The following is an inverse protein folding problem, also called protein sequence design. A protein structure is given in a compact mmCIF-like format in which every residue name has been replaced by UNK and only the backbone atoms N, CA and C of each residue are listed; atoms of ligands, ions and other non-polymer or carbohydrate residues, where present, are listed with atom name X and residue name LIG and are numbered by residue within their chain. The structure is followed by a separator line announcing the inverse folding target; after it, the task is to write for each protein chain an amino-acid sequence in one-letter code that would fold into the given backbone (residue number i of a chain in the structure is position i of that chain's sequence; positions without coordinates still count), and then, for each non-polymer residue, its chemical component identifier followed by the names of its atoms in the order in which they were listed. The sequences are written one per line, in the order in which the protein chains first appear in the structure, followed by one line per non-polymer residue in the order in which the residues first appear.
data_IF_379983315290
#
_entry.id   IF_379983315290
#
_cell.length_a   1.000
_cell.length_b   1.000
_cell.length_c   1.000
_cell.angle_alpha   90.00
_cell.angle_beta   90.00
_cell.angle_gamma   90.00
#
_symmetry.space_group_name_H-M   'P 1'
#
loop_
_entity.id
_entity.type
_entity.pdbx_description
1 polymer ?
#
# COMPACT_ATOMS: atom_id res chain seq x y z
N UNK A 1 -11.64 9.70 -18.64
CA UNK A 1 -12.06 9.98 -17.53
C UNK A 1 -11.42 9.56 -15.89
N UNK A 2 -11.19 11.05 -15.90
CA UNK A 2 -10.54 11.29 -14.64
C UNK A 2 -10.70 10.56 -13.19
N UNK A 3 -10.61 9.69 -12.50
CA UNK A 3 -11.52 9.50 -11.00
C UNK A 3 -10.77 10.60 -9.59
N UNK A 4 -11.46 11.08 -9.82
CA UNK A 4 -10.90 12.28 -8.85
C UNK A 4 -11.51 12.10 -7.57
N UNK A 5 -11.27 10.59 -6.67
CA UNK A 5 -11.46 10.83 -5.48
C UNK A 5 -11.46 11.99 -4.01
N UNK A 6 -10.49 12.47 -4.38
CA UNK A 6 -9.93 14.00 -3.30
C UNK A 6 -10.75 14.68 -3.89
N UNK A 7 -11.83 14.87 -4.56
CA UNK A 7 -12.35 16.00 -4.93
C UNK A 7 -13.89 16.42 -3.61
N UNK A 8 -14.47 15.19 -3.12
CA UNK A 8 -15.02 15.28 -2.33
C UNK A 8 -14.57 14.33 -1.30
N UNK A 9 -13.84 14.85 -0.08
CA UNK A 9 -13.15 14.32 1.20
C UNK A 9 -14.25 13.58 2.05
N UNK A 10 -15.21 13.51 2.24
CA UNK A 10 -16.26 12.59 2.70
C UNK A 10 -16.44 11.45 2.28
N UNK A 11 -16.22 11.10 0.85
CA UNK A 11 -16.92 10.43 0.08
C UNK A 11 -15.46 9.39 0.07
N UNK A 12 -14.40 10.08 0.00
CA UNK A 12 -12.44 9.58 0.50
C UNK A 12 -12.70 8.48 1.54
N UNK A 13 -13.38 9.79 2.42
CA UNK A 13 -13.45 8.76 4.06
C UNK A 13 -13.97 7.76 4.12
N UNK A 14 -15.05 7.47 3.62
CA UNK A 14 -16.12 6.14 3.11
C UNK A 14 -15.51 5.26 2.66
N UNK A 15 -14.75 5.67 1.84
CA UNK A 15 -13.87 4.75 0.83
C UNK A 15 -12.83 4.47 1.47
N UNK A 16 -12.10 4.73 2.08
CA UNK A 16 -10.89 3.99 2.97
C UNK A 16 -11.98 3.34 3.75
N UNK A 17 -12.71 3.25 4.95
CA UNK A 17 -13.37 2.48 5.09
C UNK A 17 -13.31 1.26 4.70
N UNK A 18 -13.66 0.78 3.15
CA UNK A 18 -13.48 0.15 2.86
C UNK A 18 -12.08 -1.60 2.46
N UNK A 19 -11.05 -0.49 2.97
CA UNK A 19 -9.99 -1.18 2.70
C UNK A 19 -9.95 -2.03 4.18
N UNK A 20 -10.98 -2.24 5.35
CA UNK A 20 -10.98 -3.24 6.07
C UNK A 20 -11.75 -4.59 5.41
N UNK A 21 -11.92 -4.42 4.23
CA UNK A 21 -12.43 -5.45 3.56
C UNK A 21 -11.10 -6.37 3.07
N UNK A 22 -9.84 -5.68 2.94
CA UNK A 22 -8.68 -6.61 2.68
C UNK A 22 -8.08 -7.05 3.89
N UNK A 23 -9.04 -7.28 5.45
CA UNK A 23 -8.69 -7.99 6.36
C UNK A 23 -9.51 -9.31 6.40
N UNK A 24 -10.74 -8.11 6.28
CA UNK A 24 -12.40 -9.18 6.77
C UNK A 24 -12.63 -10.41 5.80
N UNK A 25 -12.57 -9.92 4.32
CA UNK A 25 -12.85 -11.49 3.34
C UNK A 25 -11.66 -12.38 3.20
N UNK A 26 -10.20 -12.04 2.86
CA UNK A 26 -9.29 -13.10 2.92
C UNK A 26 -9.40 -14.17 4.42
N UNK A 27 -9.23 -13.55 5.67
CA UNK A 27 -9.14 -13.88 6.55
C UNK A 27 -10.68 -14.96 6.71
N UNK A 28 -12.03 -14.62 6.02
CA UNK A 28 -13.22 -15.40 6.12
C UNK A 28 -13.04 -16.14 5.18
N UNK A 29 -12.34 -16.31 3.55
CA UNK A 29 -12.29 -17.42 2.95
C UNK A 29 -11.43 -18.23 3.23
N UNK A 30 -9.71 -18.04 4.08
CA UNK A 30 -9.22 -18.90 4.14
C UNK A 30 -9.71 -19.86 5.62
N UNK A 31 -10.58 -18.77 6.69
CA UNK A 31 -11.10 -19.80 7.54
C UNK A 31 -12.32 -21.05 7.26
N UNK A 32 -12.73 -20.80 5.84
CA UNK A 32 -13.49 -21.89 5.59
C UNK A 32 -12.26 -22.97 4.72
N UNK A 33 -11.64 -22.27 4.21
CA UNK A 33 -10.85 -23.25 3.13
C UNK A 33 -10.23 -24.41 4.24
N UNK A 34 -9.22 -23.90 5.42
CA UNK A 34 -7.96 -23.91 6.09
C UNK A 34 -8.59 -24.61 7.02
N UNK A 35 -9.92 -24.47 7.67
CA UNK A 35 -10.84 -24.73 8.75
C UNK A 35 -10.38 -24.60 10.06
N UNK A 36 -9.68 -22.89 10.05
CA UNK A 36 -9.23 -22.17 11.09
C UNK A 36 -10.33 -21.18 11.47
N UNK A 37 -10.32 -21.07 12.71
CA UNK A 37 -11.00 -19.63 13.26
C UNK A 37 -10.15 -18.90 13.00
N UNK A 38 -11.23 -17.83 12.59
CA UNK A 38 -11.15 -16.48 12.24
C UNK A 38 -10.02 -15.88 13.12
N UNK A 39 -10.11 -15.57 14.28
CA UNK A 39 -8.93 -15.16 15.35
C UNK A 39 -7.41 -15.77 14.97
N UNK A 40 -7.36 -16.73 14.40
CA UNK A 40 -6.73 -17.42 14.71
C UNK A 40 -5.69 -16.63 13.09
N UNK A 41 -6.63 -16.40 12.20
CA UNK A 41 -6.11 -16.18 11.24
C UNK A 41 -6.01 -14.35 10.96
N UNK A 42 -6.56 -13.52 11.66
CA UNK A 42 -6.28 -12.56 12.17
C UNK A 42 -4.89 -12.10 12.69
N UNK A 43 -4.59 -13.45 13.85
CA UNK A 43 -3.31 -13.30 14.14
C UNK A 43 -1.94 -13.41 13.06
N UNK A 44 -2.51 -14.63 12.30
CA UNK A 44 -1.44 -14.36 11.12
C UNK A 44 -1.25 -13.55 10.13
N UNK A 45 -2.42 -12.99 10.12
CA UNK A 45 -2.00 -11.07 9.33
C UNK A 45 -1.35 -10.32 10.60
N UNK A 46 -1.10 -10.59 11.41
CA UNK A 46 0.07 -9.74 12.31
C UNK A 46 -1.00 -8.89 13.30
N UNK A 47 -2.18 -9.20 13.29
CA UNK A 47 -3.06 -8.46 14.45
C UNK A 47 -3.11 -9.55 15.38
N UNK A 48 -1.79 -9.40 16.56
CA UNK A 48 -1.39 -10.18 17.74
C UNK A 48 -0.59 -8.77 18.60
N UNK A 49 -0.85 -9.87 19.53
CA UNK A 49 0.16 -9.03 20.89
C UNK A 49 1.88 -8.97 20.09
N UNK A 50 2.31 -8.24 20.52
CA UNK A 50 4.08 -7.66 19.52
C UNK A 50 5.02 -7.57 20.34
N UNK A 51 6.24 -8.09 20.44
CA UNK A 51 7.37 -7.52 21.43
C UNK A 51 8.10 -6.01 20.48
N UNK A 52 8.51 -5.69 21.54
CA UNK A 52 9.38 -3.90 21.58
C UNK A 52 8.69 -3.40 20.73
N UNK A 53 7.18 -2.95 20.61
CA UNK A 53 6.47 -2.14 19.76
C UNK A 53 7.08 -0.81 19.75
N UNK A 54 7.53 -0.21 21.16
CA UNK A 54 8.17 1.17 21.23
C UNK A 54 9.75 0.94 19.67
N UNK A 55 10.15 0.26 19.50
CA UNK A 55 11.46 0.02 18.97
C UNK A 55 10.71 -0.25 17.30
N UNK A 56 9.70 -0.97 17.05
CA UNK A 56 9.46 -1.22 15.44
C UNK A 56 9.09 0.17 15.13
N UNK A 57 7.82 0.81 15.92
CA UNK A 57 7.05 1.81 15.76
C UNK A 57 7.95 3.46 15.38
N UNK A 58 9.12 3.36 16.09
CA UNK A 58 10.58 4.00 16.17
C UNK A 58 11.04 3.83 14.50
N UNK A 59 11.26 2.46 14.15
CA UNK A 59 11.79 1.93 13.00
C UNK A 59 10.81 2.83 11.90
N UNK A 60 9.49 2.27 12.10
CA UNK A 60 8.28 2.51 11.16
C UNK A 60 8.76 3.72 10.63
N UNK A 61 8.69 5.08 11.31
CA UNK A 61 8.76 6.25 11.82
C UNK A 61 10.28 7.22 10.98
N UNK A 62 11.02 6.13 11.15
CA UNK A 62 12.28 6.63 10.56
C UNK A 62 12.37 6.44 9.20
N UNK A 63 12.05 4.66 8.61
CA UNK A 63 12.06 4.41 7.73
C UNK A 63 10.67 5.02 6.81
N UNK A 64 9.84 5.43 7.15
CA UNK A 64 9.10 6.14 6.62
C UNK A 64 9.09 7.88 6.58
N UNK A 65 10.35 8.87 7.02
CA UNK A 65 10.70 9.97 6.62
C UNK A 65 11.83 9.57 5.60
N UNK A 66 12.65 8.65 5.44
CA UNK A 66 13.39 8.35 4.59
C UNK A 66 12.65 7.91 3.09
N UNK A 67 11.34 6.79 3.21
CA UNK A 67 11.11 6.53 2.27
C UNK A 67 10.36 7.46 1.56
N UNK A 68 9.57 8.83 2.28
CA UNK A 68 9.27 9.82 1.85
C UNK A 68 9.96 10.39 0.87
N UNK A 69 11.12 10.41 0.87
CA UNK A 69 12.19 11.33 -0.41
C UNK A 69 12.56 10.41 -1.43
N UNK A 70 13.18 8.66 -0.47
CA UNK A 70 13.60 8.15 -1.43
C UNK A 70 12.23 8.17 -2.64
N UNK A 71 10.78 7.91 -2.26
CA UNK A 71 9.63 7.81 -3.10
C UNK A 71 9.72 9.11 -4.32
N UNK A 72 9.96 10.08 -3.88
CA UNK A 72 10.43 10.98 -4.66
C UNK A 72 11.31 10.75 -6.43
N UNK A 73 12.48 9.89 -5.91
CA UNK A 73 13.60 9.50 -6.87
C UNK A 73 13.36 8.46 -7.14
N UNK A 74 12.35 7.56 -6.19
CA UNK A 74 12.19 6.39 -7.49
C UNK A 74 10.76 6.47 -8.36
N UNK A 75 9.86 7.51 -8.12
CA UNK A 75 8.93 7.86 -9.42
C UNK A 75 9.34 8.67 -10.22
N UNK A 76 10.46 9.55 -10.12
CA UNK A 76 11.37 10.29 -10.56
C UNK A 76 12.17 9.27 -11.89
N UNK A 77 12.58 8.12 -11.66
CA UNK A 77 13.73 7.46 -11.79
C UNK A 77 12.60 6.66 -12.73
N UNK A 78 11.09 6.17 -12.49
CA UNK A 78 10.60 5.45 -13.21
C UNK A 78 9.99 6.40 -14.71
N UNK A 79 8.95 6.92 -14.11
CA UNK A 79 8.33 8.01 -14.91
C UNK A 79 9.15 8.86 -15.76
N UNK A 80 9.77 9.81 -15.51
CA UNK A 80 10.77 10.58 -16.18
C UNK A 80 12.01 10.00 -16.56
N UNK A 81 12.76 8.98 -16.15
CA UNK A 81 13.97 8.57 -16.46
C UNK A 81 13.60 7.53 -17.45
N UNK A 82 12.94 6.55 -17.27
CA UNK A 82 12.43 5.21 -18.09
C UNK A 82 11.26 5.51 -18.79
N UNK A 83 10.59 5.78 -18.34
CA UNK A 83 8.94 5.88 -19.05
C UNK A 83 9.08 7.00 -20.27
N UNK A 84 9.35 8.01 -19.71
CA UNK A 84 9.48 9.49 -20.28
C UNK A 84 10.52 9.19 -21.97
N UNK A 85 11.84 8.65 -21.59
CA UNK A 85 12.47 8.67 -22.31
C UNK A 85 12.67 7.58 -23.38
N UNK A 86 11.49 6.22 -23.68
CA UNK A 86 11.32 5.59 -23.82
C UNK A 86 10.27 6.01 -24.57
N UNK A 87 9.25 6.22 -24.33
CA UNK A 87 7.55 6.52 -24.52
C UNK A 87 7.18 8.06 -24.87
N UNK A 88 8.21 8.89 -24.28
CA UNK A 88 7.99 10.00 -24.82
C UNK A 88 7.31 10.97 -23.57
N UNK A 89 7.06 12.54 -24.12
CA UNK A 89 6.52 13.36 -22.56
C UNK A 89 4.76 13.36 -23.08
N UNK A 90 4.46 13.26 -23.73
CA UNK A 90 2.85 12.88 -24.35
C UNK A 90 2.28 11.72 -23.88
N UNK A 91 3.28 10.59 -23.74
CA UNK A 91 2.91 9.19 -22.92
C UNK A 91 2.23 9.33 -21.28
N UNK A 92 3.65 10.18 -20.82
CA UNK A 92 3.36 10.33 -19.42
C UNK A 92 2.36 11.10 -18.86
N UNK A 93 2.02 12.38 -19.79
CA UNK A 93 1.15 13.57 -19.64
C UNK A 93 -0.45 12.09 -19.68
N UNK A 94 -0.70 12.17 -20.73
CA UNK A 94 -1.87 11.09 -20.83
C UNK A 94 -1.91 10.26 -19.74
N UNK A 95 -0.62 9.04 -18.86
CA UNK A 95 -0.45 8.63 -18.06
C UNK A 95 -0.79 9.16 -16.80
N UNK A 96 -0.37 10.69 -16.66
CA UNK A 96 -1.33 11.42 -15.60
C UNK A 96 -2.59 11.30 -14.95
N UNK A 97 -2.88 11.37 -16.19
CA UNK A 97 -5.02 12.52 -16.60
C UNK A 97 -5.56 10.91 -15.94
N UNK A 98 -4.83 10.48 -16.66
CA UNK A 98 -5.54 8.71 -16.16
C UNK A 98 -5.07 7.92 -14.77
N UNK A 99 -4.45 8.64 -14.04
CA UNK A 99 -4.43 8.50 -12.77
C UNK A 99 -5.54 8.71 -11.81
N UNK A 100 -5.52 8.17 -10.94
CA UNK A 100 -6.77 7.84 -9.71
C UNK A 100 -5.66 8.86 -8.50
N UNK A 101 -6.96 10.11 -8.39
CA UNK A 101 -6.25 11.18 -7.58
C UNK A 101 -6.98 10.85 -6.16
N UNK A 102 -6.39 10.46 -5.26
CA UNK A 102 -6.71 10.35 -3.93
C UNK A 102 -6.13 11.51 -2.73
N UNK A 103 -5.52 12.64 -3.20
CA UNK A 103 -5.00 13.62 -2.75
C UNK A 103 -6.62 14.23 -2.29
N UNK A 104 -7.00 14.99 -1.15
CA UNK A 104 -8.15 15.74 -1.36
C UNK A 104 -7.69 17.01 -1.51
N UNK A 105 -8.44 17.49 -2.36
CA UNK A 105 -8.32 18.92 -2.65
C UNK A 105 -9.16 19.98 -1.86
N UNK A 106 -8.19 20.95 -0.97
CA UNK A 106 -9.21 21.77 0.00
C UNK A 106 -9.57 20.96 1.15
N UNK A 107 -9.30 20.39 2.25
CA UNK A 107 -9.71 19.66 3.28
C UNK A 107 -10.08 20.58 4.19
N UNK A 108 -11.16 20.33 4.84
CA UNK A 108 -11.18 21.09 6.22
C UNK A 108 -10.39 20.84 7.19
N UNK A 109 -9.55 21.22 7.70
CA UNK A 109 -9.11 20.69 8.96
C UNK A 109 -9.46 19.44 9.72
N UNK A 110 -11.03 19.40 10.15
CA UNK A 110 -11.86 18.28 10.46
C UNK A 110 -11.25 16.77 9.73
N UNK A 111 -11.45 17.39 8.67
CA UNK A 111 -11.54 15.71 7.56
C UNK A 111 -9.65 15.69 7.53
N UNK A 112 -8.73 16.80 7.35
CA UNK A 112 -7.69 16.18 7.56
C UNK A 112 -7.23 15.57 8.66
N UNK A 113 -7.63 15.73 9.89
CA UNK A 113 -7.37 14.73 11.31
C UNK A 113 -7.36 13.56 11.02
N UNK A 114 -9.19 13.63 10.31
CA UNK A 114 -9.73 12.55 10.21
C UNK A 114 -8.64 10.96 9.13
N UNK A 115 -8.62 12.23 7.83
CA UNK A 115 -7.94 10.88 7.10
C UNK A 115 -6.85 10.61 7.78
N UNK A 116 -6.13 11.55 8.38
CA UNK A 116 -4.32 11.08 9.58
C UNK A 116 -4.66 10.01 9.74
N UNK A 117 -5.99 10.25 10.78
CA UNK A 117 -6.31 9.14 11.47
C UNK A 117 -6.33 7.85 10.86
N UNK A 118 -6.96 7.58 9.94
CA UNK A 118 -7.73 6.69 9.28
C UNK A 118 -6.19 5.96 8.34
N UNK A 119 -5.33 6.93 8.04
CA UNK A 119 -3.88 6.46 7.42
C UNK A 119 -3.58 5.53 8.44
N UNK A 120 -3.50 5.39 9.76
CA UNK A 120 -2.97 4.66 10.54
C UNK A 120 -3.11 4.01 11.16
N UNK A 121 -4.95 3.85 10.90
CA UNK A 121 -5.77 2.44 11.86
C UNK A 121 -5.99 1.85 10.72
N UNK A 122 -6.67 2.43 9.29
CA UNK A 122 -7.37 1.39 8.78
C UNK A 122 -6.02 0.69 7.37
N UNK A 123 -5.82 2.43 6.64
CA UNK A 123 -4.93 1.72 5.31
C UNK A 123 -3.76 1.19 5.42
N UNK A 124 -3.00 1.56 6.66
CA UNK A 124 -1.86 1.14 6.40
C UNK A 124 -2.00 -0.27 7.50
N UNK A 125 -2.15 -0.38 8.47
CA UNK A 125 -2.89 -1.62 8.89
C UNK A 125 -3.26 -3.25 8.03
N UNK A 126 -4.89 -2.82 7.18
CA UNK A 126 -5.29 -3.31 6.55
C UNK A 126 -4.43 -3.63 5.18
N UNK A 127 -3.78 -2.56 4.54
CA UNK A 127 -3.26 -3.42 3.11
C UNK A 127 -2.36 -4.31 3.64
N UNK A 128 -0.86 -3.59 4.73
CA UNK A 128 0.08 -4.33 4.56
C UNK A 128 -0.18 -6.19 5.53
N UNK A 129 -1.45 -5.86 6.58
CA UNK A 129 -2.04 -7.11 6.43
C UNK A 129 -2.44 -8.00 5.51
N UNK A 130 -3.30 -7.85 4.51
CA UNK A 130 -2.80 -8.33 3.37
C UNK A 130 -1.98 -8.77 2.49
N UNK A 131 -1.19 -7.48 1.77
CA UNK A 131 -0.52 -7.63 1.05
C UNK A 131 0.96 -8.38 1.45
N UNK A 132 1.54 -7.96 2.70
CA UNK A 132 2.46 -8.75 3.53
C UNK A 132 2.60 -10.03 4.21
N UNK A 133 1.63 -9.73 5.31
CA UNK A 133 1.13 -11.28 6.01
C UNK A 133 0.38 -11.28 5.81
N UNK A 134 -0.81 -11.60 5.00
CA UNK A 134 -1.22 -12.94 4.38
C UNK A 134 -0.76 -13.45 3.28
N UNK A 135 -0.61 -12.30 2.06
CA UNK A 135 -0.19 -13.01 0.76
C UNK A 135 1.54 -13.84 0.49
N UNK A 136 2.13 -13.03 1.53
CA UNK A 136 3.39 -13.98 1.79
C UNK A 136 3.57 -14.86 2.54
N UNK A 137 2.94 -14.90 3.29
CA UNK A 137 2.93 -16.06 4.55
C UNK A 137 2.65 -16.93 3.63
N UNK A 138 1.60 -16.96 3.28
CA UNK A 138 0.33 -17.99 2.72
C UNK A 138 1.12 -18.70 1.14
N UNK A 139 1.91 -17.87 0.67
CA UNK A 139 2.87 -18.21 -0.93
C UNK A 139 3.93 -18.87 0.19
N UNK A 140 4.56 -18.57 1.37
CA UNK A 140 5.67 -19.22 1.57
C UNK A 140 5.60 -20.36 2.01
N UNK A 141 4.33 -21.16 1.99
CA UNK A 141 4.21 -22.62 2.24
C UNK A 141 4.12 -23.55 1.09
N UNK A 142 4.21 -22.77 0.02
CA UNK A 142 4.05 -23.66 -1.14
C UNK A 142 5.21 -22.74 -1.97
N UNK A 143 5.55 -22.21 -2.24
CA UNK A 143 7.20 -21.50 -3.10
C UNK A 143 8.09 -20.76 -1.86
N UNK A 144 9.69 -20.36 -2.57
CA UNK A 144 10.65 -19.58 -2.01
C UNK A 144 10.08 -18.56 -1.68
N UNK A 145 10.49 -17.48 -0.68
CA UNK A 145 10.42 -16.57 -0.19
C UNK A 145 10.17 -15.37 -1.52
N UNK A 146 11.30 -15.33 -1.72
CA UNK A 146 11.52 -14.79 -3.11
C UNK A 146 10.08 -14.36 -4.35
N UNK A 147 9.89 -16.14 -4.88
CA UNK A 147 8.89 -15.51 -5.50
C UNK A 147 7.39 -15.10 -4.62
N UNK A 148 7.38 -15.33 -3.59
CA UNK A 148 6.03 -14.48 -2.51
C UNK A 148 6.49 -13.04 -2.61
N UNK A 149 7.54 -12.68 -2.76
CA UNK A 149 8.27 -11.30 -2.30
C UNK A 149 7.26 -10.82 -3.69
N UNK A 150 7.52 -11.22 -4.80
CA UNK A 150 7.91 -10.99 -6.49
C UNK A 150 5.76 -10.66 -6.73
N UNK A 151 5.76 -11.89 -6.12
CA UNK A 151 4.04 -12.05 -6.43
C UNK A 151 3.01 -10.90 -5.81
N UNK A 152 3.27 -10.69 -4.06
CA UNK A 152 2.89 -10.08 -3.19
C UNK A 152 2.77 -7.87 -4.10
N UNK A 153 4.05 -8.23 -4.45
CA UNK A 153 4.54 -6.59 -5.01
C UNK A 153 3.67 -6.50 -6.27
N UNK A 154 3.80 -7.50 -6.60
CA UNK A 154 3.01 -7.36 -8.45
C UNK A 154 1.33 -7.05 -8.00
N UNK A 155 1.12 -8.00 -6.98
CA UNK A 155 -0.18 -7.22 -6.37
C UNK A 155 -0.64 -5.79 -6.19
N UNK A 156 0.10 -6.08 -5.34
CA UNK A 156 0.59 -4.33 -4.37
C UNK A 156 0.66 -3.18 -5.71
N UNK A 157 1.23 -3.64 -6.61
CA UNK A 157 0.95 -2.21 -7.78
C UNK A 157 0.00 -2.18 -8.56
N UNK A 158 -0.57 -3.44 -9.05
CA UNK A 158 -1.84 -4.14 -9.21
C UNK A 158 -3.08 -2.93 -8.70
N UNK A 159 -2.80 -3.44 -7.81
CA UNK A 159 -4.17 -2.31 -6.40
C UNK A 159 -3.78 -0.83 -7.13
N UNK A 160 -2.73 -0.44 -6.72
CA UNK A 160 -2.49 1.03 -6.93
C UNK A 160 -2.72 1.52 -8.33
N UNK A 161 -2.73 0.56 -9.37
CA UNK A 161 -2.65 0.48 -11.24
C UNK A 161 -4.07 -0.33 -11.54
N UNK A 162 -5.18 -0.11 -10.95
CA UNK A 162 -6.07 -1.49 -11.22
C UNK A 162 -6.49 -1.41 -12.41
N UNK A 163 -6.20 -2.28 -13.42
CA UNK A 163 -6.28 -3.04 -14.59
C UNK A 163 -7.70 -2.45 -14.39
N UNK A 164 -8.37 -2.23 -16.02
CA UNK A 164 -9.70 -1.91 -16.04
C UNK A 164 -10.33 -0.83 -15.70
N UNK A 165 -9.98 -0.13 -14.87
CA UNK A 165 -10.46 1.35 -13.99
C UNK A 165 -9.17 2.26 -14.68
N UNK A 166 -7.72 2.05 -14.74
CA UNK A 166 -7.01 2.94 -15.08
C UNK A 166 -6.08 2.85 -16.79
N UNK A 167 -6.62 3.26 -17.56
CA UNK A 167 -5.65 3.79 -18.94
C UNK A 167 -4.20 2.85 -18.71
N UNK A 168 -3.97 1.92 -19.83
CA UNK A 168 -2.91 1.16 -20.55
C UNK A 168 -1.62 1.65 -19.89
N UNK A 169 -1.39 3.29 -19.83
CA UNK A 169 -0.46 4.44 -19.86
C UNK A 169 -0.32 4.64 -18.95
N UNK A 170 -1.25 5.33 -18.20
CA UNK A 170 -1.07 5.08 -16.45
C UNK A 170 -0.32 3.61 -15.90
N UNK A 171 -0.74 2.27 -16.24
CA UNK A 171 -0.38 1.37 -15.68
C UNK A 171 1.09 1.03 -15.80
N UNK A 172 1.14 1.36 -17.05
CA UNK A 172 2.68 1.18 -17.88
C UNK A 172 3.93 2.12 -17.25
N UNK A 173 3.22 3.69 -16.72
CA UNK A 173 3.73 4.65 -16.20
C UNK A 173 4.45 4.49 -14.86
N UNK A 174 3.07 4.16 -13.60
CA UNK A 174 3.63 3.76 -13.10
C UNK A 174 3.85 2.55 -11.57
N UNK A 175 3.74 1.29 -12.99
CA UNK A 175 3.52 0.07 -12.49
C UNK A 175 5.07 -0.39 -11.47
N UNK A 176 6.44 0.37 -12.29
CA UNK A 176 7.70 -0.11 -11.51
C UNK A 176 7.99 0.72 -10.32
N UNK A 177 7.20 2.23 -10.38
CA UNK A 177 6.81 2.59 -9.13
C UNK A 177 6.53 1.79 -7.57
N UNK A 178 4.97 1.42 -7.91
CA UNK A 178 4.22 0.48 -7.14
C UNK A 178 4.93 -0.53 -6.67
N UNK A 179 5.26 -1.85 -7.67
CA UNK A 179 6.19 -2.33 -7.60
C UNK A 179 7.49 -1.88 -6.82
N UNK A 180 8.37 -2.06 -7.24
CA UNK A 180 9.58 -1.20 -6.26
C UNK A 180 9.10 -1.37 -4.77
N UNK A 181 8.04 -0.35 -4.78
CA UNK A 181 7.85 -0.03 -3.40
C UNK A 181 7.02 -0.99 -2.73
N UNK A 182 6.39 -1.72 -3.23
CA UNK A 182 5.91 -3.05 -2.81
C UNK A 182 6.78 -4.21 -2.16
N UNK A 183 8.23 -4.31 -2.92
CA UNK A 183 8.91 -4.71 -2.61
C UNK A 183 9.77 -4.41 -1.29
N UNK A 184 9.77 -3.55 -1.30
CA UNK A 184 10.43 -2.74 -0.08
C UNK A 184 9.84 -2.81 1.17
N UNK A 185 8.46 -2.16 1.22
CA UNK A 185 7.71 -2.73 2.33
C UNK A 185 7.87 -4.44 2.62
N UNK A 186 7.81 -5.36 1.70
CA UNK A 186 8.51 -6.70 1.73
C UNK A 186 9.53 -6.95 2.41
N UNK A 187 10.07 -6.47 2.49
CA UNK A 187 11.47 -6.65 2.62
C UNK A 187 12.01 -6.11 4.24
N UNK A 188 11.32 -5.38 4.85
CA UNK A 188 11.13 -4.59 5.92
C UNK A 188 10.46 -5.04 6.67
N UNK A 189 9.00 -5.94 5.96
CA UNK A 189 8.45 -6.96 6.88
C UNK A 189 8.91 -8.00 7.43
N UNK A 190 9.95 -8.71 6.08
CA UNK A 190 10.45 -9.87 6.43
C UNK A 190 11.97 -9.75 7.65
N UNK A 191 12.47 -8.29 7.11
CA UNK A 191 13.40 -7.90 8.27
C UNK A 191 13.18 -7.39 9.98
N UNK A 192 11.82 -7.39 9.70
CA UNK A 192 11.21 -7.34 11.47
C UNK A 192 10.41 -8.72 11.37
N UNK A 193 10.99 -9.72 10.90
CA UNK A 193 10.45 -11.05 11.57
C UNK A 193 8.87 -11.16 11.28
N UNK A 194 8.60 -10.92 10.29
CA UNK A 194 6.79 -11.11 10.02
C UNK A 194 6.26 -10.20 10.68
N UNK A 195 6.35 -8.66 11.08
CA UNK A 195 5.91 -7.85 12.01
C UNK A 195 5.28 -6.49 11.42
N UNK A 196 4.01 -6.65 10.79
CA UNK A 196 3.67 -5.75 10.25
C UNK A 196 3.22 -4.24 10.63
N UNK A 197 3.46 -4.27 12.21
CA UNK A 197 3.93 -2.67 12.94
C UNK A 197 5.01 -1.91 12.15
N UNK A 198 6.22 -2.26 12.05
CA UNK A 198 6.67 -1.25 11.52
C UNK A 198 6.60 -0.60 9.71
N UNK A 199 6.32 -1.62 9.07
CA UNK A 199 5.78 -1.31 7.55
C UNK A 199 4.37 -0.51 7.36
N UNK A 200 3.46 -0.75 8.37
CA UNK A 200 2.24 -0.07 8.65
C UNK A 200 2.31 0.79 9.14
N UNK A 201 3.60 1.56 10.04
CA UNK A 201 3.79 2.67 10.36
C UNK A 201 4.40 3.61 9.39
N UNK A 202 5.24 2.82 8.43
CA UNK A 202 6.12 3.54 7.34
C UNK A 202 5.27 3.89 6.25
N UNK A 203 4.46 3.09 5.94
CA UNK A 203 3.29 3.07 4.75
C UNK A 203 2.02 4.30 4.80
N UNK A 204 1.63 4.38 5.97
CA UNK A 204 0.68 5.18 6.71
C UNK A 204 1.81 6.47 7.15
N UNK A 205 2.93 6.81 7.50
CA UNK A 205 3.72 8.20 7.23
C UNK A 205 4.15 8.75 5.97
N UNK A 206 4.27 7.63 4.87
CA UNK A 206 4.24 8.18 3.88
C UNK A 206 3.34 8.73 3.30
N UNK A 207 1.91 8.27 3.28
CA UNK A 207 1.14 8.76 3.03
C UNK A 207 0.38 10.16 3.60
N UNK A 208 0.65 9.71 4.66
CA UNK A 208 0.20 11.63 5.64
C UNK A 208 1.22 12.72 5.11
N UNK A 209 2.65 12.41 4.56
CA UNK A 209 3.58 13.25 4.47
C UNK A 209 3.13 13.85 2.81
N UNK A 210 2.98 13.08 2.17
CA UNK A 210 2.27 13.20 0.52
C UNK A 210 0.73 13.95 1.35
N UNK A 211 -0.26 14.12 2.00
CA UNK A 211 -1.10 14.98 2.28
C UNK A 211 -0.95 16.40 2.82
N UNK A 212 0.33 16.23 3.77
CA UNK A 212 0.69 17.86 4.36
C UNK A 212 1.81 18.54 2.92
#
# INVERSE_FOLDING_TARGET
MTIQLGENSWILIVLILLEILFVIIPAYVSSKIEKKTFKILLHEMGFQKNEDIFLKVIAGLSFGILFFFAGDLIIVFFRDIIVENLLGTGFVEEANQGAITTIPIQPSLIQLFILIILQILIIGPCEEAFFRAFLIKKLNYKMKQSYSILISSICFAFYHVPPFLVPTTTILTFFGYFFLFGVILALIFIYFNYSIIPVAIMHSLFNILILI
#
